data_IF_614938530606
#
_entry.id   IF_614938530606
#
_cell.length_a   1.000
_cell.length_b   1.000
_cell.length_c   1.000
_cell.angle_alpha   90.00
_cell.angle_beta   90.00
_cell.angle_gamma   90.00
#
_symmetry.space_group_name_H-M   'P 1'
#
loop_
_entity.id
_entity.type
_entity.pdbx_description
1 polymer ?
#
# COMPACT_ATOMS: atom_id res chain seq x y z
N UNK A 1 -32.75 -3.81 23.87
CA UNK A 1 -31.77 -2.90 23.65
C UNK A 1 -30.12 -4.18 23.32
N UNK A 2 -29.81 -3.97 22.03
CA UNK A 2 -29.07 -4.64 21.90
C UNK A 2 -27.36 -3.88 22.62
N UNK A 3 -27.04 -4.87 23.25
CA UNK A 3 -25.43 -4.17 23.84
C UNK A 3 -24.54 -3.24 22.57
N UNK A 4 -23.70 -2.91 22.88
CA UNK A 4 -23.12 -1.60 22.01
C UNK A 4 -21.88 -3.04 21.60
N UNK A 5 -21.57 -3.71 20.71
CA UNK A 5 -21.55 -4.46 19.97
C UNK A 5 -19.49 -3.90 20.22
N UNK A 6 -19.05 -4.85 21.29
CA UNK A 6 -17.45 -4.03 21.66
C UNK A 6 -16.29 -3.73 19.87
N UNK A 7 -16.05 -2.89 19.98
CA UNK A 7 -15.02 -2.25 18.92
C UNK A 7 -14.13 -3.17 18.67
N UNK A 8 -14.28 -3.62 17.31
CA UNK A 8 -13.29 -4.86 16.75
C UNK A 8 -11.93 -4.89 17.24
N UNK A 9 -10.50 -6.34 17.41
CA UNK A 9 -9.51 -5.68 17.32
C UNK A 9 -8.82 -6.52 16.20
N UNK A 10 -8.14 -5.52 15.69
CA UNK A 10 -7.80 -5.35 14.03
C UNK A 10 -6.29 -5.84 14.13
N UNK A 11 -6.05 -6.71 13.99
CA UNK A 11 -4.34 -7.24 13.48
C UNK A 11 -4.37 -6.68 11.71
N UNK A 12 -3.04 -5.82 12.19
CA UNK A 12 -2.53 -5.19 10.76
C UNK A 12 -0.99 -5.07 10.83
N UNK A 13 -0.77 -6.38 9.54
CA UNK A 13 0.51 -7.09 9.09
C UNK A 13 1.11 -5.49 8.52
N UNK A 14 2.38 -5.35 8.44
CA UNK A 14 3.12 -4.12 7.85
C UNK A 14 2.45 -2.83 7.93
N UNK A 15 1.81 -2.80 10.16
CA UNK A 15 1.00 -1.89 10.12
C UNK A 15 1.88 -0.40 10.75
N UNK A 16 3.55 -0.63 10.26
CA UNK A 16 4.30 0.63 11.23
C UNK A 16 4.94 0.89 9.17
N UNK A 17 4.69 -0.13 8.26
CA UNK A 17 4.80 1.01 7.19
C UNK A 17 4.07 2.20 6.65
N UNK A 18 4.10 2.29 4.89
CA UNK A 18 3.76 3.39 4.62
C UNK A 18 2.45 3.65 4.48
N UNK A 19 1.53 2.34 4.03
CA UNK A 19 0.00 2.71 4.08
C UNK A 19 -0.56 2.25 5.57
N UNK A 20 0.24 1.50 6.75
CA UNK A 20 -0.39 0.80 8.12
C UNK A 20 0.02 1.98 8.47
N UNK A 21 0.98 2.13 8.99
CA UNK A 21 1.06 3.67 9.82
C UNK A 21 0.07 4.52 9.78
N UNK A 22 -0.57 4.90 8.88
CA UNK A 22 -2.22 5.60 8.66
C UNK A 22 -3.11 5.09 9.05
N UNK A 23 -3.15 4.13 8.61
CA UNK A 23 -4.68 3.39 8.69
C UNK A 23 -4.66 2.78 10.40
N UNK A 24 -3.63 2.41 11.08
CA UNK A 24 -3.85 2.55 12.44
C UNK A 24 -4.14 3.46 12.86
N UNK A 25 -3.20 4.50 13.01
CA UNK A 25 -3.97 5.87 13.58
C UNK A 25 -5.63 5.71 13.00
N UNK A 26 -5.76 5.90 12.16
CA UNK A 26 -7.52 6.34 11.64
C UNK A 26 -8.25 5.37 12.26
N UNK A 27 -8.17 4.24 12.44
CA UNK A 27 -8.70 2.59 12.99
C UNK A 27 -8.72 3.02 14.49
N UNK A 28 -7.46 3.55 15.10
CA UNK A 28 -7.36 4.02 16.46
C UNK A 28 -9.06 5.13 16.64
N UNK A 29 -8.44 6.16 15.81
CA UNK A 29 -9.67 7.48 16.28
C UNK A 29 -10.69 6.64 15.90
N UNK A 30 -11.28 5.72 15.48
CA UNK A 30 -12.51 5.11 14.88
C UNK A 30 -12.97 4.29 16.37
N UNK A 31 -12.25 3.92 17.02
CA UNK A 31 -12.28 3.25 18.51
C UNK A 31 -11.85 1.92 18.53
N UNK A 32 -11.42 1.26 17.64
CA UNK A 32 -10.60 0.20 17.30
C UNK A 32 -9.77 -0.38 18.06
N UNK A 33 -9.24 -1.08 18.35
CA UNK A 33 -8.23 -1.54 18.82
C UNK A 33 -7.31 -2.56 18.23
N UNK A 34 -6.02 -2.05 17.77
CA UNK A 34 -5.24 -2.18 16.90
C UNK A 34 -3.93 -3.06 17.26
N UNK A 35 -3.71 -4.01 17.24
CA UNK A 35 -2.29 -4.57 16.83
C UNK A 35 -1.53 -4.39 15.39
N UNK A 36 -0.85 -4.12 15.64
CA UNK A 36 0.06 -3.78 14.40
C UNK A 36 1.43 -4.62 14.41
N UNK A 37 1.60 -5.70 13.45
CA UNK A 37 2.78 -6.63 13.44
C UNK A 37 3.50 -5.73 12.28
N UNK A 38 5.21 -5.67 12.65
CA UNK A 38 5.63 -4.87 11.94
C UNK A 38 7.18 -5.85 11.88
N UNK A 39 8.04 -6.09 11.23
CA UNK A 39 9.51 -5.87 11.41
C UNK A 39 10.23 -5.20 11.63
N UNK A 40 9.84 -3.76 11.53
CA UNK A 40 9.98 -2.02 11.21
C UNK A 40 11.31 -1.95 10.23
N UNK A 41 11.69 -3.45 9.21
CA UNK A 41 13.18 -3.35 8.72
C UNK A 41 13.15 -2.01 7.93
N UNK A 42 11.79 -0.79 7.75
CA UNK A 42 12.17 0.24 6.68
C UNK A 42 11.73 1.22 7.51
N UNK A 43 12.14 1.32 9.47
CA UNK A 43 11.59 1.95 10.12
C UNK A 43 10.10 1.53 10.65
N UNK A 44 10.09 2.95 11.74
CA UNK A 44 8.80 2.94 12.65
C UNK A 44 7.81 4.25 12.24
N UNK A 45 6.57 3.75 11.27
CA UNK A 45 5.87 5.19 11.20
C UNK A 45 5.10 4.90 12.49
N UNK A 46 4.82 4.45 13.12
CA UNK A 46 4.40 4.16 14.77
C UNK A 46 5.10 4.83 16.05
N UNK A 47 6.19 5.41 15.66
CA UNK A 47 6.77 6.35 16.91
C UNK A 47 6.13 7.58 17.39
N UNK A 48 6.05 7.46 18.87
CA UNK A 48 5.63 8.11 19.47
C UNK A 48 4.16 8.40 19.44
N UNK A 49 3.24 7.10 18.42
CA UNK A 49 2.17 6.98 19.18
C UNK A 49 1.64 6.25 20.64
N UNK A 50 1.24 7.21 21.31
CA UNK A 50 0.45 6.61 22.66
C UNK A 50 -0.98 6.60 22.46
N UNK A 51 -1.96 5.33 22.31
CA UNK A 51 -2.83 4.83 22.99
C UNK A 51 -3.21 3.53 23.62
N UNK A 52 -3.69 3.03 23.92
CA UNK A 52 -3.76 2.33 25.35
C UNK A 52 -4.46 1.25 24.43
N UNK A 53 -4.76 1.30 23.41
CA UNK A 53 -6.22 0.25 22.29
C UNK A 53 -4.38 0.11 21.35
N UNK A 54 -3.54 0.42 21.11
CA UNK A 54 -2.47 0.13 20.25
C UNK A 54 -1.68 -0.60 20.91
N UNK A 55 -1.54 -1.73 20.37
CA UNK A 55 -0.36 -2.87 20.39
C UNK A 55 0.68 -3.29 19.36
N UNK A 56 1.62 -2.79 19.23
CA UNK A 56 2.93 -3.17 18.50
C UNK A 56 3.55 -4.20 18.52
N UNK A 57 3.22 -5.50 17.45
CA UNK A 57 4.18 -6.69 17.74
C UNK A 57 5.35 -6.48 16.91
N UNK A 58 6.56 -6.51 17.26
CA UNK A 58 8.13 -6.40 16.54
C UNK A 58 8.03 -8.06 16.10
N UNK A 59 7.73 -8.48 14.89
CA UNK A 59 8.31 -9.86 14.30
C UNK A 59 8.25 -9.84 12.89
N UNK A 60 8.48 -11.40 12.54
CA UNK A 60 8.19 -11.34 11.63
C UNK A 60 6.88 -11.96 11.48
N UNK A 61 6.36 -12.09 9.61
CA UNK A 61 5.23 -13.11 9.74
C UNK A 61 5.58 -14.18 9.16
N UNK A 62 6.87 -14.42 8.60
CA UNK A 62 7.32 -15.76 8.43
C UNK A 62 7.44 -16.43 9.72
N UNK A 63 7.44 -16.19 11.11
CA UNK A 63 7.79 -16.30 12.31
C UNK A 63 6.24 -17.19 12.61
N UNK A 64 6.03 -18.50 12.68
CA UNK A 64 4.91 -19.45 13.57
C UNK A 64 4.05 -18.97 14.56
N UNK A 65 4.69 -18.79 15.34
CA UNK A 65 4.71 -18.81 16.54
C UNK A 65 4.61 -17.15 16.98
N UNK A 66 5.24 -15.95 16.40
CA UNK A 66 5.33 -14.59 16.13
C UNK A 66 3.71 -14.30 15.66
N UNK A 67 3.61 -14.84 14.50
CA UNK A 67 1.84 -14.48 14.16
C UNK A 67 0.73 -14.81 14.83
N UNK A 68 1.06 -16.41 15.53
CA UNK A 68 -0.01 -16.90 16.51
C UNK A 68 0.15 -15.83 17.29
N UNK A 69 0.92 -15.81 18.05
CA UNK A 69 0.93 -14.66 18.95
C UNK A 69 -0.13 -13.22 18.74
N UNK A 70 0.51 -13.12 17.65
CA UNK A 70 -0.34 -11.66 17.06
C UNK A 70 -1.52 -11.86 16.79
N UNK A 71 -2.12 -13.00 16.04
CA UNK A 71 -3.31 -13.42 15.75
C UNK A 71 -4.85 -13.42 16.51
N UNK A 72 -4.03 -14.17 17.54
CA UNK A 72 -4.59 -14.38 18.64
C UNK A 72 -5.79 -13.74 19.16
N UNK A 73 -7.14 -13.86 19.35
CA UNK A 73 -8.18 -12.72 19.66
C UNK A 73 -8.23 -11.52 19.14
N UNK A 74 -8.05 -11.66 17.89
CA UNK A 74 -8.14 -10.72 16.58
C UNK A 74 -9.23 -10.83 15.56
N UNK A 75 -10.39 -9.93 15.66
CA UNK A 75 -11.79 -9.86 14.88
C UNK A 75 -11.66 -9.99 13.10
N UNK A 76 -10.16 -9.14 12.98
CA UNK A 76 -9.98 -9.03 11.41
C UNK A 76 -8.19 -8.87 11.17
N UNK A 77 -8.00 -9.46 10.32
CA UNK A 77 -6.76 -9.57 9.50
C UNK A 77 -6.90 -8.08 8.51
N UNK A 78 -5.67 -6.80 8.39
CA UNK A 78 -5.29 -6.47 7.31
C UNK A 78 -4.16 -6.68 7.10
N UNK A 79 -4.35 -7.62 5.91
CA UNK A 79 -2.89 -7.89 5.68
C UNK A 79 -2.17 -7.28 4.72
N UNK A 80 -1.32 -6.40 4.73
CA UNK A 80 -0.16 -5.14 3.99
C UNK A 80 1.07 -5.47 4.48
N UNK A 81 1.64 -6.60 4.91
CA UNK A 81 3.07 -6.74 5.08
C UNK A 81 3.73 -7.31 3.88
N UNK A 82 4.44 -6.73 3.19
CA UNK A 82 5.38 -7.27 1.91
C UNK A 82 6.83 -6.69 1.87
N UNK A 83 7.33 -7.18 0.90
CA UNK A 83 8.42 -6.50 0.47
C UNK A 83 7.74 -6.40 -1.18
N UNK A 84 7.60 -4.61 -1.35
CA UNK A 84 7.03 -3.94 -1.61
C UNK A 84 7.82 -3.15 -3.05
N UNK A 85 7.21 -3.18 -4.33
CA UNK A 85 7.75 -2.84 -5.45
C UNK A 85 8.87 -4.25 -6.33
N UNK A 86 8.81 -3.72 -7.40
CA UNK A 86 9.99 -4.67 -8.17
C UNK A 86 11.22 -4.72 -7.86
N UNK A 87 12.20 -3.44 -7.74
CA UNK A 87 13.07 -3.49 -7.77
C UNK A 87 13.51 -3.80 -6.02
N UNK A 88 12.87 -3.58 -5.07
CA UNK A 88 12.75 -4.19 -3.44
C UNK A 88 13.23 -5.73 -4.13
N UNK A 89 11.99 -6.08 -4.87
CA UNK A 89 12.22 -7.96 -5.19
C UNK A 89 13.26 -8.67 -5.94
N UNK A 90 14.13 -7.26 -7.10
CA UNK A 90 15.15 -7.57 -7.50
C UNK A 90 16.00 -8.19 -6.66
N UNK A 91 16.50 -7.74 -5.70
CA UNK A 91 17.75 -7.52 -4.76
C UNK A 91 17.76 -8.48 -3.57
N UNK A 92 16.69 -9.65 -3.36
CA UNK A 92 15.97 -10.42 -2.68
C UNK A 92 14.83 -11.38 -2.79
N UNK A 93 15.61 -11.86 -4.47
CA UNK A 93 13.74 -12.74 -4.44
C UNK A 93 13.34 -13.66 -3.86
N UNK A 94 14.59 -14.40 -2.75
CA UNK A 94 14.07 -15.57 -1.98
C UNK A 94 13.33 -14.98 -0.78
N UNK A 95 13.65 -13.89 -0.36
CA UNK A 95 13.13 -13.09 0.67
C UNK A 95 11.70 -12.50 0.07
N UNK A 96 11.56 -11.99 -1.46
CA UNK A 96 10.14 -11.63 -1.74
C UNK A 96 9.24 -12.57 -1.93
N UNK A 97 9.60 -13.76 -2.55
CA UNK A 97 8.85 -15.10 -2.14
C UNK A 97 8.29 -15.56 -1.02
N UNK A 98 9.20 -15.64 -0.20
CA UNK A 98 9.11 -16.62 1.11
C UNK A 98 7.54 -15.16 2.11
N UNK A 99 7.44 -13.88 2.26
CA UNK A 99 7.27 -12.72 2.76
C UNK A 99 5.80 -13.03 1.86
N UNK A 100 5.67 -12.64 0.41
CA UNK A 100 4.84 -12.39 0.02
C UNK A 100 4.30 -13.33 -0.68
N UNK A 101 4.27 -14.41 -0.34
CA UNK A 101 3.94 -15.76 -1.19
C UNK A 101 3.74 -17.05 -0.06
N UNK A 102 5.11 -17.72 0.05
CA UNK A 102 4.72 -19.10 0.75
C UNK A 102 4.62 -18.99 2.12
N UNK A 103 4.60 -17.48 3.11
CA UNK A 103 4.36 -17.51 4.88
C UNK A 103 2.54 -17.57 4.32
N UNK A 104 1.47 -16.90 3.42
CA UNK A 104 0.31 -17.10 3.36
C UNK A 104 -0.16 -18.32 3.82
N UNK A 105 0.71 -19.59 3.60
CA UNK A 105 -0.53 -20.82 3.80
C UNK A 105 -0.25 -20.84 5.29
N UNK A 106 0.66 -20.52 6.17
CA UNK A 106 0.16 -20.11 7.22
C UNK A 106 -0.51 -19.18 8.22
N UNK A 107 -0.34 -17.39 7.46
CA UNK A 107 -1.13 -16.82 7.82
C UNK A 107 -2.37 -16.83 7.99
N UNK A 108 -2.85 -17.43 7.01
CA UNK A 108 -4.55 -18.13 6.56
C UNK A 108 -4.95 -19.09 7.37
N UNK A 109 -3.94 -20.15 7.75
CA UNK A 109 -4.30 -21.09 8.27
C UNK A 109 -4.95 -20.93 9.62
N UNK A 110 -3.90 -20.01 10.17
CA UNK A 110 -3.42 -19.51 11.71
C UNK A 110 -4.79 -18.54 11.97
N UNK A 111 -5.30 -17.71 11.21
CA UNK A 111 -6.24 -16.60 10.87
C UNK A 111 -7.65 -17.35 11.03
N UNK A 112 -7.91 -18.71 10.57
CA UNK A 112 -8.87 -19.52 10.70
C UNK A 112 -8.59 -20.03 12.31
N UNK A 113 -7.95 -20.89 12.21
CA UNK A 113 -7.73 -21.31 13.86
C UNK A 113 -8.04 -20.15 14.86
N UNK A 114 -7.53 -18.61 14.91
CA UNK A 114 -7.80 -17.95 16.02
C UNK A 114 -9.23 -17.79 15.56
N UNK A 115 -10.08 -18.19 14.60
CA UNK A 115 -11.68 -17.84 14.65
C UNK A 115 -11.92 -16.04 14.35
N UNK A 116 -10.78 -15.38 13.11
CA UNK A 116 -10.75 -14.24 11.97
C UNK A 116 -12.37 -14.36 11.69
N UNK A 117 -13.13 -13.10 11.40
CA UNK A 117 -13.86 -13.37 10.63
C UNK A 117 -14.01 -12.45 9.55
N UNK A 118 -12.85 -11.67 9.20
CA UNK A 118 -12.71 -11.19 7.96
C UNK A 118 -11.05 -10.81 7.86
N UNK A 119 -10.40 -11.32 6.62
CA UNK A 119 -8.86 -11.28 6.11
C UNK A 119 -9.56 -10.45 5.11
N UNK A 120 -8.69 -8.84 5.03
CA UNK A 120 -8.18 -7.84 3.73
C UNK A 120 -7.34 -8.45 3.36
N UNK A 121 -6.60 -8.27 2.05
CA UNK A 121 -5.23 -8.77 1.66
C UNK A 121 -5.38 -7.77 0.58
N UNK A 122 -4.08 -7.00 1.00
CA UNK A 122 -3.58 -5.92 0.27
C UNK A 122 -2.53 -6.63 -1.33
N UNK A 123 -3.63 -6.70 -2.24
CA UNK A 123 -3.08 -6.94 -3.78
C UNK A 123 -2.56 -5.90 -3.98
N UNK A 124 -2.42 -5.81 -5.70
CA UNK A 124 -2.23 -4.82 -6.48
C UNK A 124 -2.30 -4.45 -7.76
N UNK A 125 -3.06 -3.23 -8.32
CA UNK A 125 -2.84 -3.25 -9.85
C UNK A 125 -2.01 -3.74 -10.63
N UNK A 126 -0.83 -4.03 -10.14
CA UNK A 126 0.09 -4.43 -11.18
C UNK A 126 -0.05 -6.09 -11.55
N UNK A 127 -1.22 -6.35 -11.04
CA UNK A 127 -1.68 -7.87 -11.62
C UNK A 127 -1.93 -7.66 -12.85
N UNK A 128 -2.71 -6.71 -13.25
CA UNK A 128 -3.07 -6.82 -15.21
C UNK A 128 -1.60 -6.80 -16.37
N UNK A 129 -0.84 -6.39 -15.43
CA UNK A 129 0.70 -5.95 -16.48
C UNK A 129 0.69 -5.19 -17.30
N UNK A 130 0.18 -5.51 -18.70
CA UNK A 130 -0.02 -4.75 -19.87
C UNK A 130 -1.24 -5.02 -20.52
N UNK A 131 -1.82 -3.88 -20.52
CA UNK A 131 -3.08 -3.93 -20.50
C UNK A 131 -3.74 -2.95 -21.58
N UNK A 132 -3.98 -3.10 -23.34
CA UNK A 132 -4.65 -1.98 -24.40
C UNK A 132 -5.84 -1.92 -24.01
N UNK A 133 -7.16 -1.96 -23.06
CA UNK A 133 -8.11 -2.18 -22.36
C UNK A 133 -8.35 -0.41 -22.15
N UNK A 134 -9.87 0.33 -22.99
CA UNK A 134 -10.04 1.53 -22.40
C UNK A 134 -9.49 1.39 -21.09
N UNK A 135 -10.46 0.70 -19.73
CA UNK A 135 -10.23 0.60 -18.69
C UNK A 135 -9.89 -1.02 -18.32
N UNK A 136 -9.42 -1.22 -17.16
CA UNK A 136 -9.38 -2.35 -16.34
C UNK A 136 -9.99 -2.52 -15.42
N UNK A 137 -11.41 -3.54 -15.56
CA UNK A 137 -12.02 -3.73 -14.36
C UNK A 137 -11.68 -5.06 -13.91
N UNK A 138 -12.61 -5.37 -12.68
CA UNK A 138 -11.75 -6.79 -12.03
C UNK A 138 -12.21 -8.05 -12.79
N UNK A 139 -12.91 -8.43 -13.69
CA UNK A 139 -12.99 -8.85 -14.54
C UNK A 139 -12.11 -9.38 -15.45
N UNK A 140 -10.99 -8.26 -15.89
CA UNK A 140 -10.00 -8.56 -16.87
C UNK A 140 -9.23 -9.48 -16.15
N UNK A 141 -8.25 -10.60 -16.95
CA UNK A 141 -7.67 -11.60 -16.90
C UNK A 141 -6.41 -10.96 -16.24
N UNK A 142 -5.72 -11.59 -15.44
CA UNK A 142 -4.45 -11.25 -14.97
C UNK A 142 -3.25 -11.87 -15.83
N UNK A 143 -1.98 -10.80 -16.11
CA UNK A 143 -1.17 -11.25 -16.70
C UNK A 143 0.10 -10.24 -16.08
N UNK A 144 0.56 -10.93 -14.75
CA UNK A 144 1.26 -10.22 -14.01
C UNK A 144 2.79 -10.23 -14.73
N UNK A 145 3.61 -9.41 -14.85
CA UNK A 145 5.00 -9.16 -15.57
C UNK A 145 5.73 -9.22 -14.60
N UNK A 146 6.03 -9.44 -13.65
CA UNK A 146 7.19 -9.08 -12.89
C UNK A 146 6.56 -10.21 -11.18
N UNK A 147 7.69 -10.59 -10.94
CA UNK A 147 8.02 -11.80 -9.66
C UNK A 147 6.85 -10.89 -8.84
N UNK A 148 6.77 -9.27 -7.84
CA UNK A 148 6.09 -8.99 -7.29
C UNK A 148 5.07 -9.04 -7.50
N UNK A 149 3.86 -8.71 -9.08
CA UNK A 149 3.06 -8.77 -9.24
C UNK A 149 2.69 -10.28 -9.54
N UNK A 150 3.06 -10.89 -9.81
CA UNK A 150 2.70 -12.72 -9.76
C UNK A 150 2.63 -13.21 -8.48
N UNK A 151 3.26 -13.19 -7.45
CA UNK A 151 3.41 -13.50 -6.20
C UNK A 151 2.06 -12.71 -5.42
N UNK A 152 1.34 -11.25 -5.79
CA UNK A 152 0.44 -10.73 -5.37
C UNK A 152 -0.62 -11.17 -5.95
N UNK A 153 -0.46 -11.86 -7.39
CA UNK A 153 -1.57 -12.75 -7.94
C UNK A 153 -2.18 -14.05 -7.55
N UNK A 154 -0.80 -14.24 -7.19
CA UNK A 154 -0.54 -16.34 -6.40
C UNK A 154 -1.26 -15.60 -4.92
N UNK A 155 -1.04 -14.89 -4.65
CA UNK A 155 -1.90 -14.54 -2.85
C UNK A 155 -3.35 -14.35 -2.57
N UNK A 156 -4.16 -13.86 -4.08
CA UNK A 156 -5.49 -13.94 -4.27
C UNK A 156 -6.14 -15.16 -4.57
N UNK A 157 -5.40 -16.26 -4.96
CA UNK A 157 -5.30 -17.41 -5.00
C UNK A 157 -5.65 -18.64 -4.18
N UNK A 158 -4.48 -17.97 -2.79
CA UNK A 158 -4.61 -18.47 -1.36
C UNK A 158 -6.24 -18.07 -0.75
N UNK A 159 -5.88 -16.71 -0.76
CA UNK A 159 -6.77 -15.71 0.16
C UNK A 159 -8.38 -15.59 0.24
N UNK A 160 -8.86 -15.42 -1.50
CA UNK A 160 -9.91 -15.14 -1.62
C UNK A 160 -11.19 -16.60 -1.20
N UNK A 161 -10.32 -17.71 -1.60
CA UNK A 161 -11.18 -19.12 -1.09
C UNK A 161 -11.31 -19.49 0.73
N UNK A 162 -10.58 -18.57 1.52
CA UNK A 162 -10.69 -18.59 2.70
C UNK A 162 -12.30 -18.24 2.97
N UNK A 163 -13.17 -17.80 2.17
CA UNK A 163 -14.56 -17.82 2.24
C UNK A 163 -15.41 -19.00 2.22
N UNK A 164 -14.73 -20.18 1.72
CA UNK A 164 -15.14 -21.64 1.99
C UNK A 164 -15.26 -22.13 3.61
N UNK A 165 -14.32 -21.33 4.23
CA UNK A 165 -14.01 -21.52 5.62
C UNK A 165 -14.96 -20.88 6.81
N UNK A 166 -15.62 -20.11 5.69
CA UNK A 166 -16.56 -18.84 6.27
C UNK A 166 -16.17 -17.62 7.22
N UNK A 167 -14.70 -17.29 6.49
CA UNK A 167 -14.09 -15.86 7.10
C UNK A 167 -14.47 -15.03 5.64
N UNK A 168 -15.20 -13.75 5.85
CA UNK A 168 -14.83 -13.10 4.65
C UNK A 168 -13.67 -12.16 4.22
N UNK A 169 -13.65 -12.12 3.02
CA UNK A 169 -12.27 -12.27 2.22
C UNK A 169 -12.29 -11.09 1.15
N UNK A 170 -11.59 -10.40 1.04
CA UNK A 170 -11.42 -9.36 -0.63
C UNK A 170 -9.95 -8.87 -0.45
N UNK A 171 -9.71 -8.67 -1.47
CA UNK A 171 -8.13 -8.47 -1.89
C UNK A 171 -8.70 -7.40 -3.10
N UNK A 172 -7.60 -6.33 -1.77
CA UNK A 172 -7.44 -4.81 -2.68
C UNK A 172 -6.50 -4.72 -3.72
N UNK A 173 -7.12 -4.73 -5.10
CA UNK A 173 -6.05 -4.19 -6.36
C UNK A 173 -5.41 -2.89 -5.88
N UNK A 174 -4.90 -1.88 -5.50
CA UNK A 174 -4.42 -0.75 -5.39
C UNK A 174 -3.42 -0.77 -6.43
N UNK A 175 -4.51 0.91 -7.07
CA UNK A 175 -3.17 1.71 -7.88
C UNK A 175 -1.78 1.99 -7.23
N UNK A 176 -1.49 2.86 -7.68
CA UNK A 176 0.42 3.21 -7.29
C UNK A 176 -0.57 4.36 -6.32
N UNK A 177 0.16 4.32 -5.05
CA UNK A 177 -0.41 5.23 -4.11
C UNK A 177 0.96 6.24 -3.71
N UNK A 178 0.42 7.46 -3.80
CA UNK A 178 0.90 9.14 -3.63
C UNK A 178 0.71 9.59 -2.39
N UNK A 179 0.79 10.22 -1.76
CA UNK A 179 0.68 11.43 -0.47
C UNK A 179 1.91 11.37 0.10
N UNK A 180 1.34 12.39 1.55
CA UNK A 180 2.41 12.07 2.84
C UNK A 180 1.90 10.63 3.90
N UNK A 181 3.34 10.39 4.26
CA UNK A 181 3.12 9.49 5.64
C UNK A 181 4.25 9.29 6.70
N UNK A 182 3.87 9.18 7.77
CA UNK A 182 4.64 8.79 9.09
C UNK A 182 5.92 7.82 8.72
N UNK A 183 5.58 6.94 8.15
CA UNK A 183 6.67 6.17 7.42
C UNK A 183 7.10 6.88 5.60
N UNK A 184 7.26 7.66 5.33
CA UNK A 184 7.27 7.91 3.84
C UNK A 184 7.94 6.83 3.21
N UNK A 185 7.52 7.08 2.02
CA UNK A 185 7.91 6.49 0.71
C UNK A 185 8.29 7.63 -0.73
N UNK A 186 9.78 7.94 -1.00
CA UNK A 186 9.65 8.10 -1.81
C UNK A 186 10.56 7.25 -3.04
N UNK A 187 10.27 5.81 -3.33
CA UNK A 187 10.61 5.23 -4.25
C UNK A 187 9.08 4.93 -5.23
N UNK A 188 8.22 5.83 -4.81
CA UNK A 188 6.91 6.01 -5.51
C UNK A 188 6.96 7.21 -6.82
N UNK A 189 6.58 7.21 -7.82
CA UNK A 189 6.90 8.24 -8.75
C UNK A 189 6.17 9.40 -8.17
N UNK A 190 5.13 9.46 -8.06
CA UNK A 190 4.42 10.87 -7.54
C UNK A 190 5.15 11.85 -6.88
N UNK A 191 5.93 10.81 -5.73
CA UNK A 191 5.95 11.14 -4.37
C UNK A 191 8.14 11.76 -4.60
N UNK A 192 8.57 10.96 -5.45
CA UNK A 192 9.98 10.83 -5.38
C UNK A 192 9.56 12.25 -6.73
N UNK A 193 9.00 12.63 -7.38
CA UNK A 193 9.46 13.60 -9.06
C UNK A 193 9.01 14.56 -7.81
N UNK A 194 8.43 14.84 -6.92
CA UNK A 194 7.65 15.90 -5.59
C UNK A 194 9.08 15.96 -5.00
N UNK A 195 9.52 15.15 -4.13
CA UNK A 195 10.77 15.73 -3.69
C UNK A 195 12.13 15.86 -4.50
N UNK A 196 12.71 15.70 -5.79
CA UNK A 196 13.29 15.80 -6.69
C UNK A 196 12.88 17.54 -6.99
N UNK A 197 11.98 17.45 -7.64
CA UNK A 197 11.61 19.14 -8.03
C UNK A 197 11.54 20.36 -6.63
N UNK A 198 10.92 19.58 -5.42
CA UNK A 198 11.56 20.58 -4.37
C UNK A 198 13.44 20.89 -4.27
N UNK A 199 13.90 19.80 -4.18
CA UNK A 199 15.51 19.66 -3.57
C UNK A 199 16.36 20.26 -4.95
N UNK A 200 16.03 19.77 -6.07
CA UNK A 200 16.91 20.00 -7.17
C UNK A 200 16.42 20.97 -8.24
N UNK A 201 15.16 21.36 -8.21
CA UNK A 201 14.36 22.83 -8.64
C UNK A 201 14.24 21.69 -10.71
N UNK A 202 14.43 20.47 -10.39
CA UNK A 202 14.83 19.72 -11.71
C UNK A 202 13.76 17.93 -11.44
N UNK A 203 13.31 17.77 -12.62
CA UNK A 203 12.63 16.39 -12.49
C UNK A 203 13.20 15.48 -13.80
N UNK A 204 13.48 14.24 -13.25
CA UNK A 204 14.05 13.35 -14.46
C UNK A 204 12.76 11.99 -14.67
N UNK A 205 12.11 12.04 -15.87
CA UNK A 205 10.71 11.76 -16.37
C UNK A 205 11.84 10.37 -17.22
N UNK A 206 11.28 8.81 -16.69
CA UNK A 206 11.83 8.21 -18.22
C UNK A 206 10.82 7.28 -18.27
N UNK A 207 10.92 7.46 -19.77
CA UNK A 207 9.82 7.26 -20.58
C UNK A 207 8.89 8.25 -21.02
N UNK A 208 7.20 8.59 -20.22
CA UNK A 208 6.63 9.61 -19.86
C UNK A 208 4.98 9.16 -20.92
N UNK A 209 4.69 8.20 -21.98
CA UNK A 209 3.88 8.22 -22.34
C UNK A 209 3.10 6.93 -21.52
N UNK A 210 3.93 6.01 -20.72
CA UNK A 210 3.13 4.63 -20.11
C UNK A 210 2.17 5.69 -19.16
N UNK A 211 0.89 5.38 -19.25
CA UNK A 211 -0.40 5.03 -17.83
C UNK A 211 0.50 4.23 -17.02
N UNK A 212 0.10 5.22 -15.90
CA UNK A 212 0.10 4.80 -14.77
C UNK A 212 -1.39 5.15 -13.51
N UNK A 213 -2.12 4.77 -13.13
CA UNK A 213 -3.46 4.60 -12.18
C UNK A 213 -2.80 5.08 -10.97
N UNK A 214 -3.11 6.11 -10.07
CA UNK A 214 -2.79 6.51 -9.06
C UNK A 214 -3.74 6.37 -7.82
N UNK A 215 -3.46 6.57 -6.72
CA UNK A 215 -4.57 6.85 -5.48
C UNK A 215 -3.92 7.60 -4.44
N UNK A 216 -4.72 8.43 -3.75
CA UNK A 216 -4.06 9.26 -2.85
C UNK A 216 -4.09 8.18 -1.70
N UNK A 217 -3.01 8.35 -0.70
CA UNK A 217 -3.17 7.55 0.41
C UNK A 217 -4.28 7.61 1.45
N UNK A 218 -4.70 8.79 1.68
CA UNK A 218 -6.05 8.85 2.65
C UNK A 218 -6.92 8.16 1.80
N UNK A 219 -7.57 8.25 0.28
CA UNK A 219 -8.41 7.62 -0.10
C UNK A 219 -8.35 6.17 0.04
N UNK A 220 -7.09 5.81 0.07
CA UNK A 220 -6.85 4.24 0.04
C UNK A 220 -7.37 3.97 1.08
N UNK A 221 -6.52 4.60 2.38
CA UNK A 221 -6.95 4.23 3.95
C UNK A 221 -7.99 4.30 4.52
N UNK A 222 -9.13 5.43 3.42
CA UNK A 222 -10.95 5.13 3.76
C UNK A 222 -11.28 4.03 2.71
N UNK A 223 -10.85 3.11 2.31
CA UNK A 223 -11.39 2.18 1.65
C UNK A 223 -11.20 0.86 2.73
N UNK A 224 -9.89 1.02 2.99
CA UNK A 224 -9.63 -0.13 4.12
C UNK A 224 -10.40 0.26 5.63
N UNK A 225 -10.49 1.54 5.94
CA UNK A 225 -11.26 1.37 7.18
C UNK A 225 -12.83 1.04 6.76
N UNK A 226 -13.54 1.31 5.74
CA UNK A 226 -14.85 1.30 5.48
C UNK A 226 -14.66 -0.66 5.42
N UNK A 227 -13.90 -1.24 4.78
CA UNK A 227 -13.59 -2.87 4.68
C UNK A 227 -13.57 -3.47 6.31
N UNK A 228 -12.97 -2.70 6.72
CA UNK A 228 -12.62 -3.07 8.36
C UNK A 228 -14.20 -2.86 9.17
N UNK A 229 -14.96 -2.00 8.99
CA UNK A 229 -15.74 -1.10 10.22
C UNK A 229 -17.20 -1.76 9.60
N UNK A 230 -17.64 -1.89 8.48
CA UNK A 230 -18.56 -2.58 7.61
C UNK A 230 -18.88 -3.73 8.45
N UNK A 231 -20.62 -4.02 8.71
CA UNK A 231 -20.91 -4.77 9.31
C UNK A 231 -20.52 -6.48 8.87
N UNK A 232 -20.90 -6.31 7.22
CA UNK A 232 -20.33 -7.50 5.99
C UNK A 232 -19.81 -7.09 5.24
N UNK A 233 -19.41 -7.52 4.37
CA UNK A 233 -18.64 -7.28 3.11
C UNK A 233 -19.78 -7.37 2.08
N UNK A 234 -20.70 -8.40 2.59
CA UNK A 234 -21.98 -8.56 1.32
C UNK A 234 -21.24 -9.06 -0.18
N UNK A 235 -22.03 -8.22 -1.12
CA UNK A 235 -21.47 -8.83 -2.35
C UNK A 235 -19.64 -8.85 -2.96
N UNK A 236 -18.91 -8.22 -1.94
CA UNK A 236 -17.17 -7.96 -2.34
C UNK A 236 -16.87 -9.37 -1.61
N UNK A 237 -17.74 -9.97 -0.99
CA UNK A 237 -16.76 -11.10 -0.02
C UNK A 237 -16.31 -12.38 -1.17
N UNK A 238 -15.16 -12.47 -0.80
CA UNK A 238 -14.35 -13.50 -1.71
C UNK A 238 -14.20 -13.09 -2.90
N UNK A 239 -13.66 -11.54 -3.23
CA UNK A 239 -13.87 -10.91 -4.92
C UNK A 239 -12.91 -9.97 -4.56
N UNK A 240 -12.18 -9.32 -6.37
CA UNK A 240 -11.15 -8.76 -6.07
C UNK A 240 -11.64 -7.31 -5.93
N UNK A 241 -11.21 -5.68 -5.71
CA UNK A 241 -11.56 -4.84 -5.54
C UNK A 241 -10.32 -3.87 -6.22
N UNK A 242 -10.92 -2.99 -6.73
CA UNK A 242 -10.03 -2.40 -7.79
C UNK A 242 -10.17 -0.88 -6.80
N UNK A 243 -9.10 -0.16 -6.81
CA UNK A 243 -8.72 1.04 -5.76
C UNK A 243 -8.18 1.91 -6.47
N UNK A 244 -8.71 3.06 -7.52
CA UNK A 244 -7.67 3.78 -8.26
C UNK A 244 -8.28 4.91 -8.36
N UNK A 245 -7.78 6.11 -8.82
CA UNK A 245 -8.52 7.25 -9.37
C UNK A 245 -8.09 7.64 -10.62
N UNK A 246 -7.57 8.06 -10.38
CA UNK A 246 -6.61 8.71 -11.76
C UNK A 246 -5.39 7.74 -12.23
N UNK A 247 -5.77 8.00 -13.74
CA UNK A 247 -5.35 7.05 -15.01
C UNK A 247 -4.37 8.66 -15.53
N UNK A 248 -3.15 8.36 -15.11
CA UNK A 248 -2.34 9.25 -15.74
C UNK A 248 -1.12 9.08 -16.40
N UNK A 249 -0.45 9.75 -17.42
CA UNK A 249 0.62 9.46 -17.69
C UNK A 249 1.85 9.96 -17.49
N UNK A 250 3.29 9.33 -17.50
CA UNK A 250 4.56 9.77 -16.33
C UNK A 250 4.27 11.17 -16.55
N UNK A 251 4.22 11.48 -18.09
CA UNK A 251 4.79 12.97 -18.24
C UNK A 251 3.49 13.68 -17.59
N UNK A 252 2.38 13.47 -17.76
CA UNK A 252 0.75 14.42 -16.78
C UNK A 252 1.33 14.32 -15.45
N UNK A 253 2.05 13.72 -14.87
CA UNK A 253 2.59 13.42 -13.15
C UNK A 253 3.29 13.76 -13.21
N UNK A 254 4.30 14.24 -13.95
CA UNK A 254 5.71 15.29 -13.93
C UNK A 254 5.00 16.59 -14.08
N UNK A 255 4.39 17.01 -15.09
CA UNK A 255 3.78 18.38 -15.48
C UNK A 255 3.08 18.67 -14.21
N UNK A 256 1.91 17.88 -13.61
CA UNK A 256 1.41 18.75 -12.22
C UNK A 256 2.32 18.61 -11.35
N UNK A 257 3.63 17.66 -10.96
CA UNK A 257 4.64 17.75 -9.89
C UNK A 257 5.46 19.33 -10.62
N UNK A 258 5.54 19.65 -12.03
CA UNK A 258 6.56 21.34 -12.36
C UNK A 258 5.22 22.25 -12.01
N UNK A 259 4.19 21.99 -12.01
CA UNK A 259 3.39 23.46 -11.99
C UNK A 259 3.17 23.53 -10.49
N UNK A 260 2.98 22.43 -9.90
CA UNK A 260 2.78 22.69 -8.18
C UNK A 260 3.69 22.95 -7.39
N UNK A 261 5.17 22.85 -7.72
CA UNK A 261 6.09 22.92 -6.81
C UNK A 261 6.52 24.13 -7.25
N UNK A 262 6.53 24.43 -8.59
CA UNK A 262 6.94 25.74 -9.07
C UNK A 262 6.21 27.12 -8.32
N UNK A 263 4.80 27.23 -8.30
CA UNK A 263 3.97 27.66 -7.73
C UNK A 263 4.32 27.71 -6.27
N UNK A 264 4.71 26.69 -5.91
CA UNK A 264 4.67 26.91 -3.87
C UNK A 264 6.61 27.67 -3.97
N UNK A 265 7.29 27.41 -4.72
CA UNK A 265 8.35 27.70 -4.50
C UNK A 265 8.39 29.38 -5.54
N UNK A 266 7.96 29.71 -6.32
CA UNK A 266 7.91 30.76 -6.80
C UNK A 266 8.88 31.32 -7.78
N UNK A 267 9.59 29.71 -8.13
CA UNK A 267 10.78 29.16 -8.89
C UNK A 267 10.53 28.39 -10.32
N UNK A 268 11.23 28.15 -11.38
CA UNK A 268 10.52 27.15 -12.24
C UNK A 268 11.81 26.02 -12.20
N UNK A 269 10.79 25.08 -12.18
CA UNK A 269 11.22 23.47 -12.26
C UNK A 269 11.37 23.05 -13.42
N UNK A 270 12.56 22.26 -13.49
CA UNK A 270 12.57 21.87 -15.08
C UNK A 270 12.34 20.53 -15.06
N UNK A 271 11.93 20.09 -16.71
CA UNK A 271 11.73 18.78 -16.63
C UNK A 271 12.29 18.50 -17.83
N UNK A 272 13.17 16.66 -17.66
CA UNK A 272 13.93 16.32 -18.92
C UNK A 272 12.87 14.80 -18.84
N UNK A 273 13.09 14.55 -20.14
CA UNK A 273 12.80 12.74 -20.37
C UNK A 273 14.05 12.29 -20.96
N UNK A 274 13.87 11.22 -20.46
CA UNK A 274 15.02 9.89 -20.72
C UNK A 274 14.24 8.52 -21.23
N UNK A 275 14.73 8.29 -22.27
CA UNK A 275 14.16 6.56 -22.96
C UNK A 275 14.12 5.90 -22.04
N UNK A 276 13.16 4.59 -21.54
CA UNK A 276 13.03 3.70 -20.51
C UNK A 276 12.60 2.57 -21.44
N UNK A 277 12.68 1.22 -21.12
CA UNK A 277 12.37 0.03 -21.22
C UNK A 277 11.09 -0.17 -20.76
N UNK A 278 10.41 0.54 -19.79
CA UNK A 278 9.08 -0.15 -18.98
C UNK A 278 8.21 0.07 -19.92
N UNK A 279 7.57 -1.21 -19.76
CA UNK A 279 6.31 -1.12 -21.28
C UNK A 279 5.09 -1.17 -20.33
N UNK A 280 5.28 -1.34 -19.05
CA UNK A 280 3.88 -1.10 -18.16
C UNK A 280 2.82 -0.18 -18.10
N UNK A 281 1.70 -0.43 -18.77
CA UNK A 281 0.41 0.82 -19.20
C UNK A 281 -0.92 0.08 -19.23
N UNK A 282 -1.60 0.69 -18.14
CA UNK A 282 -2.75 0.27 -17.77
C UNK A 282 -3.86 1.17 -17.36
N UNK A 283 -5.14 1.06 -17.53
CA UNK A 283 -5.65 2.49 -16.87
C UNK A 283 -7.08 1.71 -15.95
N UNK A 284 -6.75 1.68 -14.55
CA UNK A 284 -7.69 1.40 -13.96
C UNK A 284 -9.30 1.77 -13.66
N UNK A 285 -10.11 1.15 -13.85
CA UNK A 285 -11.80 1.33 -13.37
C UNK A 285 -12.28 1.06 -11.91
N UNK A 286 -12.44 1.95 -11.06
CA UNK A 286 -12.79 1.27 -9.50
C UNK A 286 -14.46 1.52 -9.30
N UNK A 287 -15.03 1.34 -10.61
CA UNK A 287 -16.42 0.94 -10.87
C UNK A 287 -17.15 0.78 -9.19
N UNK A 288 -16.49 -1.14 -9.43
CA UNK A 288 -17.25 -1.50 -8.11
C UNK A 288 -17.05 -1.19 -6.99
N UNK A 289 -15.85 -0.09 -6.51
CA UNK A 289 -15.78 0.29 -5.47
C UNK A 289 -17.09 1.58 -5.57
N UNK A 290 -17.44 2.26 -5.75
CA UNK A 290 -18.50 2.83 -6.34
C UNK A 290 -19.93 2.45 -5.97
N UNK A 291 -19.56 1.31 -6.64
CA UNK A 291 -21.08 1.01 -6.76
C UNK A 291 -21.46 0.06 -5.25
N UNK A 292 -20.49 -0.51 -4.79
CA UNK A 292 -20.74 -1.83 -4.13
C UNK A 292 -20.44 -1.35 -2.60
N UNK A 293 -19.78 -0.20 -2.49
CA UNK A 293 -19.24 0.44 -0.75
C UNK A 293 -19.83 1.98 -1.05
N UNK A 294 -20.43 2.53 -2.26
CA UNK A 294 -20.73 3.83 -2.33
C UNK A 294 -19.80 5.00 -2.09
N UNK A 295 -18.10 4.33 -1.78
CA UNK A 295 -17.51 5.49 -1.75
C UNK A 295 -16.73 5.76 -3.27
N UNK A 296 -16.27 7.42 -3.32
CA UNK A 296 -16.13 8.05 -4.22
C UNK A 296 -14.87 8.52 -4.01
N UNK A 297 -13.54 8.53 -4.17
CA UNK A 297 -12.70 8.59 -4.32
C UNK A 297 -12.46 10.24 -4.31
N UNK A 298 -11.46 11.12 -3.45
CA UNK A 298 -11.99 12.60 -3.57
C UNK A 298 -10.45 13.38 -3.47
N UNK A 299 -9.23 12.63 -3.46
CA UNK A 299 -8.23 13.13 -3.38
C UNK A 299 -7.22 12.73 -4.76
N UNK A 300 -7.03 14.00 -4.96
CA UNK A 300 -5.70 13.59 -6.63
C UNK A 300 -4.67 13.93 -5.89
N UNK A 301 -3.59 13.11 -7.51
CA UNK A 301 -2.64 13.72 -7.47
C UNK A 301 -1.62 15.08 -7.04
N UNK A 302 -2.42 16.09 -7.27
CA UNK A 302 -1.98 17.55 -7.40
C UNK A 302 -2.23 17.97 -5.41
N UNK A 303 -3.08 17.05 -4.47
CA UNK A 303 -2.90 17.39 -3.16
C UNK A 303 -1.59 16.43 -3.26
N UNK A 304 -1.95 15.24 -3.03
CA UNK A 304 -0.26 14.39 -2.89
C UNK A 304 0.62 15.07 -2.96
N UNK A 305 0.84 15.82 -3.78
CA UNK A 305 2.50 16.52 -4.75
C UNK A 305 2.48 17.89 -2.96
N UNK A 306 1.24 18.40 -3.15
CA UNK A 306 1.35 19.70 -2.09
C UNK A 306 1.36 19.10 -1.03
N UNK A 307 1.18 17.88 -0.11
CA UNK A 307 1.67 17.38 1.12
C UNK A 307 2.64 16.86 0.87
N UNK A 308 3.28 16.35 -0.02
CA UNK A 308 5.24 15.55 0.03
C UNK A 308 5.38 16.95 -0.39
N UNK A 309 5.96 17.70 -1.23
CA UNK A 309 6.49 19.22 -1.25
C UNK A 309 6.36 19.86 0.25
N UNK A 310 4.96 20.00 1.05
CA UNK A 310 5.24 20.53 2.02
C UNK A 310 6.20 20.04 3.49
N UNK A 311 5.84 18.77 3.02
CA UNK A 311 6.68 18.03 4.28
C UNK A 311 7.78 18.04 4.19
N UNK A 312 8.52 17.97 2.76
CA UNK A 312 10.06 18.20 2.36
C UNK A 312 10.22 20.07 3.24
N UNK A 313 10.13 21.22 2.55
CA UNK A 313 9.93 22.14 3.09
C UNK A 313 9.97 22.60 4.17
N UNK A 314 8.92 21.78 5.39
CA UNK A 314 8.78 22.27 6.53
C UNK A 314 10.14 21.27 7.58
N UNK A 315 10.64 20.39 6.88
CA UNK A 315 11.72 19.71 7.74
C UNK A 315 11.54 18.40 7.72
N UNK A 316 10.26 17.97 7.80
CA UNK A 316 9.11 16.63 8.47
C UNK A 316 10.32 15.71 7.99
N UNK A 317 10.15 15.65 6.10
CA UNK A 317 11.39 15.00 5.62
C UNK A 317 12.80 15.32 4.90
N UNK A 318 13.38 15.54 6.11
CA UNK A 318 15.02 15.95 6.31
C UNK A 318 15.69 15.26 5.21
N UNK A 319 16.36 15.76 4.27
CA UNK A 319 17.44 15.14 3.36
C UNK A 319 17.00 14.05 2.25
N UNK A 320 15.78 14.39 1.93
CA UNK A 320 14.37 13.52 1.49
C UNK A 320 14.86 12.64 0.00
N UNK A 321 16.29 13.07 -0.55
CA UNK A 321 17.11 12.23 -1.59
C UNK A 321 17.91 11.65 -1.08
N UNK A 322 18.28 11.50 -0.15
CA UNK A 322 20.64 11.49 0.38
C UNK A 322 19.69 10.04 1.34
N UNK A 323 18.38 10.09 2.31
CA UNK A 323 18.26 9.33 3.49
C UNK A 323 17.50 7.64 2.67
N UNK A 324 18.24 6.91 3.44
CA UNK A 324 18.54 5.47 2.87
C UNK A 324 16.54 5.46 3.43
N UNK A 325 16.24 5.70 4.51
CA UNK A 325 14.91 5.46 5.37
C UNK A 325 13.70 5.76 4.36
N UNK A 326 13.68 6.43 3.07
CA UNK A 326 12.62 6.47 2.38
C UNK A 326 12.85 5.88 1.08
N UNK A 327 13.82 4.83 0.96
CA UNK A 327 13.86 3.94 -0.04
C UNK A 327 13.97 2.64 0.28
N UNK A 328 12.89 2.24 -0.06
CA UNK A 328 12.73 0.51 0.14
C UNK A 328 14.33 -0.28 -0.57
N UNK A 329 14.46 -0.56 -1.79
CA UNK A 329 15.83 -0.97 -1.96
C UNK A 329 16.81 -0.56 -1.59
N UNK A 330 17.26 1.06 -0.98
CA UNK A 330 18.29 1.54 0.01
C UNK A 330 18.29 0.53 1.07
N UNK A 331 17.09 1.05 1.70
CA UNK A 331 17.26 0.12 3.26
C UNK A 331 17.21 -1.03 3.06
N UNK A 332 17.40 -2.20 2.07
CA UNK A 332 17.36 -3.71 1.87
C UNK A 332 18.78 -4.09 1.77
N UNK A 333 19.39 -2.88 1.31
CA UNK A 333 20.85 -2.94 0.42
C UNK A 333 21.65 -2.82 1.54
N UNK A 334 21.54 -1.56 2.63
CA UNK A 334 22.23 -1.29 3.87
C UNK A 334 22.20 -2.37 4.82
N UNK A 335 21.75 -3.45 4.61
CA UNK A 335 21.58 -4.86 5.27
C UNK A 335 22.88 -5.70 5.29
N UNK A 336 23.55 -6.51 6.01
CA UNK A 336 24.46 -7.55 5.74
C UNK A 336 23.74 -8.34 5.52
N UNK A 337 24.22 -9.39 4.10
CA UNK A 337 23.87 -10.38 4.16
C UNK A 337 23.57 -11.62 5.09
N UNK A 338 22.57 -12.41 5.10
CA UNK A 338 22.42 -13.17 6.38
C UNK A 338 21.64 -13.02 8.00
N UNK A 339 21.50 -11.57 7.80
CA UNK A 339 20.56 -11.06 9.35
C UNK A 339 19.08 -11.92 9.15
N UNK A 340 18.95 -12.79 10.69
CA UNK A 340 17.88 -12.86 10.77
C UNK A 340 16.84 -11.69 10.33
N UNK A 341 15.45 -11.77 9.98
CA UNK A 341 14.37 -10.28 9.84
C UNK A 341 13.61 -10.79 10.79
#
# INVERSE_FOLDING_TARGET
MTDPIAPPTVLVTGGAGYIGSVLVRQLLADGARVRALDTQLFGNGLAGVQDPRLEVVTTDIRDDHGFRTAVHGADIVVHLAAVANDPSFDLDPALGRAVNHECLDHVTRLSAEAGVRRFVYASSASVYGVCDAPEVDELQPLAPLTDYSRYKALGEDIVLPMTDTGIETVAVRAATVCGASPRQRLDLTVNLLTAQAVEKRAVTVFGGTQYRPNVHLDDLVAVYRRLVLDASLGPLNGRPLNVGRQNMTVSEIAATVQERVARRLGAPVDVSITATDDTRSYRLTATRLTRLLGIRLRRDVSQAVDEVAAAVLDGTLPDPLNDDRYYNVRSMSARPSGGTW
#
